data_IF_541154456134
#
_entry.id   IF_541154456134
#
_cell.length_a   1.000
_cell.length_b   1.000
_cell.length_c   1.000
_cell.angle_alpha   90.00
_cell.angle_beta   90.00
_cell.angle_gamma   90.00
#
_symmetry.space_group_name_H-M   'P 1'
#
loop_
_entity.id
_entity.type
_entity.pdbx_description
1 polymer ?
#
# COMPACT_ATOMS: atom_id res chain seq x y z
N UNK A 1 -7.27 -19.79 14.09
CA UNK A 1 -6.23 -19.30 15.26
C UNK A 1 -5.52 -17.97 15.13
N UNK A 2 -5.62 -17.48 14.20
CA UNK A 2 -4.69 -16.34 13.57
C UNK A 2 -5.42 -15.28 14.66
N UNK A 3 -6.42 -15.02 15.37
CA UNK A 3 -6.41 -13.98 16.12
C UNK A 3 -6.81 -14.64 17.62
N UNK A 4 -6.39 -13.55 18.84
CA UNK A 4 -6.18 -14.04 20.04
C UNK A 4 -8.15 -13.52 20.50
N UNK A 5 -8.62 -14.41 21.11
CA UNK A 5 -9.85 -13.80 21.28
C UNK A 5 -9.67 -12.48 22.92
N UNK A 6 -9.01 -12.87 23.35
CA UNK A 6 -8.99 -12.41 24.79
C UNK A 6 -7.97 -10.53 24.72
N UNK A 7 -7.54 -10.95 23.80
CA UNK A 7 -6.51 -9.28 23.41
C UNK A 7 -6.60 -8.38 21.87
N UNK A 8 -7.83 -8.98 21.43
CA UNK A 8 -8.72 -8.36 20.39
C UNK A 8 -8.86 -6.51 21.01
N UNK A 9 -8.51 -6.00 20.02
CA UNK A 9 -8.76 -4.50 20.62
C UNK A 9 -8.16 -3.90 21.81
N UNK A 10 -6.80 -4.53 22.45
CA UNK A 10 -6.01 -4.12 23.21
C UNK A 10 -6.90 -5.11 24.27
N UNK A 11 -7.48 -6.01 24.60
CA UNK A 11 -8.39 -6.48 25.34
C UNK A 11 -9.55 -5.78 25.48
N UNK A 12 -10.30 -4.35 25.03
CA UNK A 12 -11.61 -3.85 25.37
C UNK A 12 -12.48 -4.27 24.68
N UNK A 13 -12.66 -5.43 23.79
CA UNK A 13 -13.70 -6.31 23.21
C UNK A 13 -13.22 -7.65 23.00
N UNK A 14 -14.02 -8.42 23.72
CA UNK A 14 -13.67 -10.49 23.73
C UNK A 14 -14.82 -10.64 22.64
N UNK A 15 -13.54 -11.71 21.91
CA UNK A 15 -14.61 -12.27 20.86
C UNK A 15 -15.03 -13.17 21.32
N UNK A 16 -15.98 -14.14 20.68
CA UNK A 16 -17.01 -14.92 21.12
C UNK A 16 -16.49 -16.00 20.37
N UNK A 17 -15.49 -16.73 19.74
CA UNK A 17 -14.83 -17.68 19.75
C UNK A 17 -15.82 -18.91 19.19
N UNK A 18 -17.14 -19.33 20.13
CA UNK A 18 -17.65 -20.39 20.42
C UNK A 18 -18.58 -20.05 19.01
N UNK A 19 -19.60 -18.84 18.98
CA UNK A 19 -20.61 -18.29 18.61
C UNK A 19 -20.26 -18.85 16.91
N UNK A 20 -18.84 -17.84 16.53
CA UNK A 20 -17.95 -18.15 15.77
C UNK A 20 -17.79 -19.71 14.89
N UNK A 21 -17.34 -20.37 15.53
CA UNK A 21 -17.45 -21.95 15.22
C UNK A 21 -18.78 -22.40 15.18
N UNK A 22 -19.51 -22.10 15.83
CA UNK A 22 -21.67 -22.55 15.44
C UNK A 22 -21.81 -22.10 14.40
N UNK A 23 -21.46 -20.70 13.85
CA UNK A 23 -22.03 -20.15 12.36
C UNK A 23 -21.02 -20.49 11.65
N UNK A 24 -19.66 -20.97 11.43
CA UNK A 24 -18.97 -21.75 10.39
C UNK A 24 -20.02 -23.36 10.16
N UNK A 25 -19.88 -23.79 11.56
CA UNK A 25 -20.31 -25.24 11.94
C UNK A 25 -21.49 -25.48 10.79
N UNK A 26 -22.20 -24.53 10.88
CA UNK A 26 -24.08 -23.98 10.26
C UNK A 26 -24.10 -23.88 9.29
N UNK A 27 -23.19 -22.57 8.63
CA UNK A 27 -23.45 -21.88 7.41
C UNK A 27 -22.55 -23.07 6.48
N UNK A 28 -21.47 -23.56 6.46
CA UNK A 28 -20.58 -24.20 5.89
C UNK A 28 -19.94 -25.65 5.94
N UNK A 29 -19.78 -26.16 7.14
CA UNK A 29 -19.33 -27.08 7.30
C UNK A 29 -20.34 -28.01 7.17
N UNK A 30 -21.50 -28.50 7.86
CA UNK A 30 -22.67 -29.08 7.85
C UNK A 30 -23.03 -29.14 5.88
N UNK A 31 -23.08 -28.40 5.27
CA UNK A 31 -23.44 -28.39 4.07
C UNK A 31 -22.65 -28.62 2.93
N UNK A 32 -21.39 -28.78 3.50
CA UNK A 32 -20.67 -29.23 2.72
C UNK A 32 -19.84 -30.48 3.31
N UNK A 33 -20.54 -31.40 4.53
CA UNK A 33 -19.39 -32.73 4.61
C UNK A 33 -18.32 -32.46 5.32
N UNK A 34 -17.51 -31.44 6.18
CA UNK A 34 -16.52 -31.38 6.45
C UNK A 34 -16.66 -30.83 7.81
N UNK A 35 -15.18 -31.05 8.38
CA UNK A 35 -15.15 -30.02 9.46
C UNK A 35 -15.41 -29.01 9.90
N UNK A 36 -15.31 -28.19 11.07
CA UNK A 36 -15.48 -27.09 10.95
C UNK A 36 -14.28 -26.11 10.85
N UNK A 37 -13.27 -26.58 11.24
CA UNK A 37 -11.78 -25.86 11.28
C UNK A 37 -11.36 -26.16 9.63
N UNK A 38 -11.88 -27.33 8.96
CA UNK A 38 -11.14 -27.75 7.35
C UNK A 38 -12.46 -26.46 6.95
N UNK A 39 -13.63 -25.79 7.44
CA UNK A 39 -14.50 -24.78 6.81
C UNK A 39 -14.33 -23.25 6.87
N UNK A 40 -13.65 -23.27 8.12
CA UNK A 40 -13.29 -21.95 8.17
C UNK A 40 -11.76 -21.63 7.72
N UNK A 41 -10.41 -22.36 7.69
CA UNK A 41 -9.75 -22.68 6.84
C UNK A 41 -10.01 -22.46 5.01
N UNK A 42 -11.07 -23.15 4.56
CA UNK A 42 -11.32 -22.90 3.15
C UNK A 42 -11.92 -21.49 3.10
N UNK A 43 -12.59 -20.58 3.74
CA UNK A 43 -13.11 -19.52 3.92
C UNK A 43 -11.56 -18.71 3.63
N UNK A 44 -11.03 -18.83 4.58
CA UNK A 44 -9.92 -17.88 4.75
C UNK A 44 -8.90 -18.18 3.01
N UNK A 45 -8.55 -19.33 2.97
CA UNK A 45 -7.65 -19.94 1.89
C UNK A 45 -8.44 -19.17 0.41
N UNK A 46 -9.99 -19.05 0.40
CA UNK A 46 -10.60 -18.24 -1.16
C UNK A 46 -10.30 -17.07 -0.51
N UNK A 47 -10.37 -16.43 0.27
CA UNK A 47 -9.80 -14.96 0.62
C UNK A 47 -8.77 -14.33 -0.23
N UNK A 48 -7.28 -15.22 0.68
CA UNK A 48 -5.84 -15.39 0.07
C UNK A 48 -5.60 -15.90 -1.17
N UNK A 49 -6.97 -16.59 -1.75
CA UNK A 49 -6.60 -16.79 -3.09
C UNK A 49 -7.29 -15.29 -4.20
N UNK A 50 -8.28 -14.78 -3.87
CA UNK A 50 -8.86 -13.58 -4.54
C UNK A 50 -7.87 -12.54 -4.32
N UNK A 51 -7.14 -12.05 -3.34
CA UNK A 51 -6.38 -11.22 -2.86
C UNK A 51 -5.33 -11.78 -3.84
N UNK A 52 -4.30 -13.03 -3.99
CA UNK A 52 -3.25 -13.27 -4.84
C UNK A 52 -3.89 -13.72 -6.67
N UNK A 53 -4.85 -13.55 -6.54
CA UNK A 53 -5.51 -13.43 -8.25
C UNK A 53 -5.41 -11.76 -8.40
N UNK A 54 -6.24 -11.34 -7.75
CA UNK A 54 -5.73 -9.74 -8.16
C UNK A 54 -4.43 -9.43 -7.82
N UNK A 55 -3.78 -9.36 -7.17
CA UNK A 55 -2.36 -9.00 -7.56
C UNK A 55 -1.78 -9.65 -8.66
N UNK A 56 -1.40 -11.07 -8.79
CA UNK A 56 -1.30 -11.33 -10.04
C UNK A 56 -1.85 -10.86 -11.45
N UNK A 57 -2.51 -10.00 -11.26
CA UNK A 57 -3.70 -9.78 -12.44
C UNK A 57 -2.64 -7.87 -12.95
N UNK A 58 -3.08 -7.34 -11.72
CA UNK A 58 -2.16 -6.19 -11.88
C UNK A 58 -1.12 -6.39 -11.94
N UNK A 59 0.06 -7.64 -11.34
CA UNK A 59 1.06 -7.54 -11.92
C UNK A 59 1.03 -7.68 -13.46
N UNK A 60 0.72 -8.73 -13.96
CA UNK A 60 0.68 -8.91 -15.16
C UNK A 60 0.34 -7.49 -16.02
N UNK A 61 -0.42 -6.27 -16.21
CA UNK A 61 -0.68 -5.48 -16.25
C UNK A 61 0.59 -4.79 -17.01
N UNK A 62 1.24 -4.75 -15.89
CA UNK A 62 2.54 -4.05 -16.13
C UNK A 62 3.78 -5.03 -16.71
N UNK A 63 3.80 -6.35 -16.37
CA UNK A 63 4.70 -7.07 -17.01
C UNK A 63 5.58 -7.14 -15.79
N UNK A 64 5.12 -7.14 -14.61
CA UNK A 64 5.93 -7.42 -13.30
C UNK A 64 6.31 -8.64 -12.75
N UNK A 65 7.14 -9.30 -12.12
CA UNK A 65 7.57 -10.27 -11.50
C UNK A 65 7.46 -9.95 -9.70
N UNK A 66 6.05 -10.70 -9.09
CA UNK A 66 5.79 -10.45 -7.72
C UNK A 66 6.78 -11.00 -6.79
N UNK A 67 7.51 -11.88 -7.51
CA UNK A 67 8.31 -13.00 -6.47
C UNK A 67 9.77 -12.22 -6.29
N UNK A 68 10.00 -10.98 -7.18
CA UNK A 68 11.39 -9.94 -6.66
C UNK A 68 10.86 -9.23 -5.91
N UNK A 69 9.81 -8.60 -5.15
CA UNK A 69 9.08 -7.51 -5.31
C UNK A 69 8.96 -7.90 -3.16
N UNK A 70 9.09 -7.22 -2.51
CA UNK A 70 8.84 -7.17 -1.43
C UNK A 70 7.61 -6.70 -1.33
N UNK A 71 6.84 -7.30 -0.29
CA UNK A 71 5.23 -7.00 -0.06
C UNK A 71 4.94 -6.23 1.42
N UNK A 72 4.34 -4.41 1.79
CA UNK A 72 3.78 -4.42 2.82
C UNK A 72 2.58 -4.50 2.66
N UNK A 73 2.02 -4.76 4.17
CA UNK A 73 1.03 -5.47 4.78
C UNK A 73 0.19 -4.14 5.74
N UNK A 74 -0.47 -3.87 5.43
CA UNK A 74 -0.98 -2.42 6.02
C UNK A 74 -2.70 -2.48 5.92
N UNK A 75 -2.85 -2.06 7.17
CA UNK A 75 -4.68 -2.39 7.26
C UNK A 75 -4.90 -3.17 8.56
N UNK A 76 -5.77 -3.41 8.87
CA UNK A 76 -6.23 -4.29 10.48
C UNK A 76 -6.02 -5.58 10.07
N UNK A 77 -6.15 -6.32 9.01
CA UNK A 77 -6.47 -7.41 8.37
C UNK A 77 -5.13 -8.13 7.76
N UNK A 78 -4.58 -7.21 7.12
CA UNK A 78 -3.28 -7.26 6.35
C UNK A 78 -2.43 -8.59 6.71
N UNK A 79 -1.91 -8.24 8.31
CA UNK A 79 -0.90 -9.37 8.66
C UNK A 79 -1.30 -10.29 8.92
N UNK A 80 -2.75 -10.60 9.13
CA UNK A 80 -2.87 -11.94 9.22
C UNK A 80 -3.19 -12.46 8.01
N UNK A 81 -3.14 -12.41 6.63
CA UNK A 81 -2.97 -12.88 5.22
C UNK A 81 -1.63 -12.61 5.10
N UNK A 82 -0.94 -11.84 5.25
CA UNK A 82 0.33 -11.51 4.53
C UNK A 82 1.31 -12.98 4.40
N UNK A 83 1.50 -13.49 5.25
CA UNK A 83 2.55 -14.75 4.93
C UNK A 83 2.18 -15.79 3.90
N UNK A 84 0.68 -15.96 4.51
CA UNK A 84 -0.29 -17.00 3.31
C UNK A 84 -0.20 -16.25 1.77
N UNK A 85 -0.43 -15.04 1.83
CA UNK A 85 -0.15 -14.47 0.36
C UNK A 85 1.32 -14.69 -0.50
N UNK A 86 2.26 -14.02 0.83
CA UNK A 86 3.35 -13.91 0.44
C UNK A 86 4.25 -15.30 -0.28
N UNK A 87 3.53 -16.40 0.33
CA UNK A 87 3.67 -18.18 -0.36
C UNK A 87 3.14 -17.97 -1.29
N UNK A 88 1.90 -17.62 -1.61
CA UNK A 88 0.84 -17.75 -2.90
C UNK A 88 1.38 -16.76 -4.00
N UNK A 89 2.21 -16.19 -3.84
CA UNK A 89 2.72 -14.97 -4.81
C UNK A 89 4.42 -14.84 -5.05
N UNK A 90 5.06 -16.11 -4.36
CA UNK A 90 6.70 -16.40 -4.17
C UNK A 90 7.26 -15.00 -3.53
N UNK A 91 6.70 -14.23 -3.34
CA UNK A 91 7.69 -12.96 -1.72
C UNK A 91 7.97 -13.69 -1.12
N UNK A 92 9.31 -13.47 -0.93
CA UNK A 92 9.99 -13.57 0.08
C UNK A 92 10.38 -12.77 1.23
N UNK A 93 10.04 -11.75 1.33
CA UNK A 93 10.12 -10.37 2.23
C UNK A 93 8.65 -9.73 2.58
N UNK A 94 8.48 -9.35 3.52
CA UNK A 94 6.94 -8.61 3.87
C UNK A 94 7.27 -7.79 5.36
N UNK A 95 6.90 -6.36 4.85
CA UNK A 95 6.99 -5.66 6.12
C UNK A 95 6.00 -5.35 6.45
N UNK A 96 5.49 -5.46 7.87
CA UNK A 96 4.12 -4.76 8.69
C UNK A 96 4.94 -3.53 9.09
N UNK A 97 4.48 -2.24 9.20
CA UNK A 97 4.64 -1.24 9.63
C UNK A 97 4.36 -0.79 10.94
N UNK A 98 4.90 -0.25 11.94
CA UNK A 98 3.95 0.11 13.23
C UNK A 98 3.14 0.68 12.84
N UNK A 99 2.35 0.40 13.85
CA UNK A 99 0.81 0.67 13.34
C UNK A 99 -0.07 0.52 12.44
N UNK A 100 0.41 -1.13 11.61
CA UNK A 100 -0.03 -1.30 10.37
C UNK A 100 -2.08 -0.96 10.18
N UNK A 101 -2.58 -1.69 11.70
CA UNK A 101 -4.22 -1.52 11.55
C UNK A 101 -4.46 -0.29 11.56
N UNK A 102 -4.04 0.82 11.97
CA UNK A 102 -4.40 2.69 12.17
C UNK A 102 -3.46 3.08 10.99
N UNK A 103 -2.35 2.05 9.86
CA UNK A 103 -1.68 3.13 9.78
C UNK A 103 -2.29 4.38 8.22
N UNK A 104 -3.58 4.06 7.91
CA UNK A 104 -4.51 4.98 7.06
C UNK A 104 -4.82 6.13 7.61
N UNK A 105 -4.24 6.19 9.70
CA UNK A 105 -5.09 7.17 10.05
C UNK A 105 -3.56 8.17 9.99
N UNK A 106 -2.47 7.26 10.61
CA UNK A 106 -1.25 7.62 10.25
C UNK A 106 -0.66 8.88 9.22
N UNK A 107 -1.19 7.81 8.25
CA UNK A 107 -0.63 8.60 7.03
C UNK A 107 -1.52 9.87 6.41
N UNK A 108 -2.62 9.85 6.34
CA UNK A 108 -3.73 11.26 7.31
C UNK A 108 -3.06 12.13 7.51
N UNK A 109 -2.63 11.69 9.06
CA UNK A 109 -1.90 13.12 10.32
C UNK A 109 -0.81 13.43 9.47
N UNK A 110 -0.09 12.43 8.33
CA UNK A 110 1.02 12.89 8.21
C UNK A 110 1.04 13.97 6.66
N UNK A 111 -0.02 13.21 5.89
CA UNK A 111 0.09 13.71 4.71
C UNK A 111 -0.27 15.71 4.73
N UNK A 112 0.73 15.83 3.73
CA UNK A 112 0.58 17.23 3.69
C UNK A 112 -0.48 18.27 3.35
N UNK A 113 -0.85 19.22 3.78
CA UNK A 113 -1.88 20.17 2.86
C UNK A 113 -1.84 20.36 1.92
N UNK A 114 -2.95 19.63 0.68
CA UNK A 114 -2.51 19.52 -0.58
C UNK A 114 -4.16 19.59 -1.44
N UNK A 115 -4.15 20.19 -2.35
CA UNK A 115 -5.15 20.37 -3.53
C UNK A 115 -4.98 19.97 -5.08
N UNK A 116 -5.79 19.54 -5.62
CA UNK A 116 -5.11 18.90 -6.56
C UNK A 116 -6.78 19.30 -7.28
N UNK A 117 -6.27 20.11 -8.48
CA UNK A 117 -7.43 20.27 -9.53
C UNK A 117 -7.20 19.95 -10.74
N UNK A 118 -8.54 19.36 -11.35
CA UNK A 118 -8.27 18.32 -12.94
C UNK A 118 -9.55 19.08 -13.42
N UNK A 119 -8.91 19.39 -14.64
CA UNK A 119 -9.80 20.52 -15.94
C UNK A 119 -9.35 19.15 -17.45
N UNK A 120 -10.63 19.05 -17.99
CA UNK A 120 -10.48 18.44 -19.38
C UNK A 120 -10.66 19.30 -20.60
N UNK A 121 -9.26 19.28 -21.01
CA UNK A 121 -9.52 20.28 -22.09
C UNK A 121 -8.62 19.39 -23.26
N UNK A 122 -9.29 18.86 -24.44
CA UNK A 122 -8.32 18.65 -25.42
C UNK A 122 -7.58 19.29 -25.95
N UNK A 123 -6.17 18.83 -26.31
CA UNK A 123 -4.95 19.61 -26.87
C UNK A 123 -4.87 18.57 -27.50
N UNK A 124 -4.46 18.91 -29.16
CA UNK A 124 -3.27 18.35 -30.14
C UNK A 124 -1.93 19.13 -29.96
N UNK A 125 -1.05 18.43 -30.02
CA UNK A 125 0.50 18.99 -29.16
C UNK A 125 0.86 19.62 -30.43
N UNK A 126 0.45 19.35 -32.04
CA UNK A 126 0.92 20.08 -33.16
C UNK A 126 0.25 21.08 -33.71
N UNK A 127 -1.19 21.61 -32.57
CA UNK A 127 -1.97 22.58 -32.63
C UNK A 127 -2.02 22.91 -31.21
N UNK A 128 -1.22 23.16 -30.55
CA UNK A 128 -1.06 23.28 -29.17
C UNK A 128 -1.42 25.32 -28.47
N UNK A 129 -2.63 25.64 -28.25
CA UNK A 129 -3.13 26.75 -27.57
C UNK A 129 -2.66 26.89 -26.73
N UNK A 130 -1.28 27.30 -26.06
CA UNK A 130 -0.35 27.54 -25.48
C UNK A 130 -0.92 28.67 -24.10
N UNK A 131 -1.87 29.81 -24.86
CA UNK A 131 -2.07 31.10 -24.22
C UNK A 131 -3.61 30.03 -23.44
N UNK A 132 -4.45 29.21 -24.19
CA UNK A 132 -5.79 28.76 -23.67
C UNK A 132 -5.05 27.75 -22.40
N UNK A 133 -4.10 27.00 -22.26
CA UNK A 133 -3.73 26.61 -21.28
C UNK A 133 -3.18 26.78 -20.14
N UNK A 134 -2.07 28.12 -20.77
CA UNK A 134 -1.42 29.15 -19.19
C UNK A 134 -3.04 29.58 -18.68
N UNK A 135 -4.05 30.48 -19.59
CA UNK A 135 -5.70 30.60 -18.93
C UNK A 135 -5.78 29.16 -17.73
N UNK A 136 -5.96 28.53 -18.34
CA UNK A 136 -6.64 26.91 -17.35
C UNK A 136 -5.91 26.83 -16.18
N UNK A 137 -4.20 26.38 -16.58
CA UNK A 137 -3.58 26.40 -15.19
C UNK A 137 -3.40 27.75 -14.30
N UNK A 138 -3.53 28.82 -14.96
CA UNK A 138 -4.11 29.78 -13.66
C UNK A 138 -5.04 30.18 -12.79
N UNK A 139 -6.49 29.86 -13.57
CA UNK A 139 -7.24 29.41 -13.15
C UNK A 139 -7.29 28.31 -12.04
N UNK A 140 -6.73 27.32 -12.03
CA UNK A 140 -6.65 25.71 -11.44
C UNK A 140 -5.81 25.85 -10.40
N UNK A 141 -4.61 27.09 -10.04
CA UNK A 141 -3.52 27.42 -9.68
C UNK A 141 -4.14 28.53 -8.62
N UNK A 142 -5.35 29.35 -8.99
CA UNK A 142 -5.92 30.58 -7.95
C UNK A 142 -6.33 29.57 -6.90
N UNK A 143 -7.35 28.56 -8.02
CA UNK A 143 -8.61 27.40 -7.17
C UNK A 143 -7.58 26.73 -6.08
N UNK A 144 -6.49 25.81 -6.61
CA UNK A 144 -5.74 25.44 -5.45
C UNK A 144 -5.38 26.08 -4.34
N UNK A 145 -4.26 27.22 -4.74
CA UNK A 145 -4.02 27.89 -3.33
C UNK A 145 -5.24 28.34 -2.76
N UNK A 146 -6.50 28.62 -3.05
CA UNK A 146 -7.49 29.32 -2.21
C UNK A 146 -7.82 28.17 -1.12
N UNK A 147 -7.52 27.51 -1.80
CA UNK A 147 -8.45 25.86 -0.56
C UNK A 147 -6.99 25.42 0.22
N UNK A 148 -5.80 25.34 0.10
CA UNK A 148 -4.38 25.60 1.16
C UNK A 148 -4.42 26.00 1.49
N UNK A 149 -4.73 27.70 1.19
CA UNK A 149 -4.41 28.18 2.17
C UNK A 149 -5.19 28.64 3.49
N UNK A 150 -6.57 27.66 2.92
CA UNK A 150 -7.59 27.53 4.47
C UNK A 150 -7.30 26.46 5.79
N UNK A 151 -5.95 25.56 4.92
CA UNK A 151 -5.74 25.06 5.96
C UNK A 151 -3.93 24.91 6.54
N UNK A 152 -3.51 25.75 5.54
CA UNK A 152 -2.07 26.22 6.17
C UNK A 152 -1.72 27.26 5.03
N UNK A 153 -2.63 28.38 6.18
CA UNK A 153 -2.22 29.86 5.71
C UNK A 153 -1.08 30.72 5.54
N UNK A 154 -0.18 30.00 7.04
CA UNK A 154 1.14 30.76 7.11
C UNK A 154 2.39 29.84 6.07
N UNK A 155 1.94 29.19 5.58
CA UNK A 155 2.91 28.35 4.88
C UNK A 155 2.24 28.86 3.19
N UNK A 156 1.49 29.18 2.94
CA UNK A 156 0.82 29.51 1.72
C UNK A 156 1.45 30.89 1.47
N UNK A 157 1.37 31.94 3.07
CA UNK A 157 2.02 33.54 2.95
C UNK A 157 2.89 33.15 2.48
N UNK A 158 3.46 32.87 3.36
CA UNK A 158 5.04 32.26 2.89
C UNK A 158 5.78 31.82 1.85
N UNK A 159 5.13 31.15 0.74
CA UNK A 159 5.46 30.93 -0.16
C UNK A 159 6.36 29.57 -0.49
N UNK A 160 5.99 28.72 1.03
CA UNK A 160 6.30 27.65 1.53
C UNK A 160 5.44 26.30 1.01
N UNK A 161 5.06 25.82 -0.92
CA UNK A 161 4.42 25.43 -0.90
C UNK A 161 5.17 24.67 -2.62
N UNK A 162 5.12 23.34 -2.81
CA UNK A 162 5.32 22.89 -4.25
C UNK A 162 4.27 23.01 -5.32
N UNK A 163 4.38 23.15 -6.31
CA UNK A 163 3.26 22.79 -7.20
C UNK A 163 4.04 22.17 -8.30
N UNK A 164 3.24 21.13 -8.67
CA UNK A 164 3.36 19.93 -9.91
C UNK A 164 1.78 20.48 -10.89
N UNK A 165 2.33 19.92 -12.35
CA UNK A 165 1.71 20.44 -13.53
C UNK A 165 1.85 18.48 -13.83
N UNK A 166 0.73 18.22 -14.53
CA UNK A 166 0.58 17.30 -15.05
C UNK A 166 -0.34 17.06 -16.52
N UNK A 167 -0.17 16.50 -17.91
CA UNK A 167 -0.96 16.61 -18.66
C UNK A 167 -1.38 14.77 -18.55
N UNK A 168 -3.04 14.31 -18.77
CA UNK A 168 -3.39 13.02 -19.15
C UNK A 168 -3.14 12.98 -20.69
N UNK A 169 -2.29 12.34 -21.04
CA UNK A 169 -1.80 12.50 -22.76
C UNK A 169 -2.16 11.08 -23.19
N UNK A 170 -2.46 10.36 -24.34
CA UNK A 170 -2.59 9.86 -25.49
C UNK A 170 -1.69 9.64 -26.76
N UNK A 171 -1.38 8.97 -27.29
CA UNK A 171 -1.39 8.86 -29.03
C UNK A 171 -2.68 8.88 -29.68
N UNK A 172 -3.34 9.58 -30.55
CA UNK A 172 -4.70 9.77 -31.07
C UNK A 172 -5.18 8.83 -31.58
N UNK A 173 -6.47 8.42 -30.88
CA UNK A 173 -6.95 7.00 -31.15
C UNK A 173 -6.93 5.82 -30.06
N UNK A 174 -5.96 6.12 -29.36
CA UNK A 174 -6.06 5.15 -28.11
C UNK A 174 -6.85 5.53 -27.51
N UNK A 175 -7.77 4.29 -26.58
CA UNK A 175 -8.73 4.32 -25.46
C UNK A 175 -7.78 4.76 -23.88
N UNK A 176 -6.69 4.48 -24.08
CA UNK A 176 -5.77 4.66 -22.69
C UNK A 176 -4.93 5.91 -22.63
N UNK A 177 -5.06 6.56 -21.33
CA UNK A 177 -4.39 7.55 -21.35
C UNK A 177 -3.27 7.74 -20.06
N UNK A 178 -2.03 8.46 -20.45
CA UNK A 178 -0.98 8.52 -19.86
C UNK A 178 -0.84 9.72 -18.70
N UNK A 179 -0.21 9.59 -17.44
CA UNK A 179 0.27 10.81 -16.74
C UNK A 179 1.30 11.48 -17.54
N UNK A 180 1.89 12.53 -17.58
CA UNK A 180 3.22 13.17 -18.06
C UNK A 180 3.80 14.40 -17.50
N UNK A 181 4.43 14.68 -16.88
CA UNK A 181 4.43 15.39 -16.05
C UNK A 181 5.03 16.88 -16.45
N UNK A 182 4.74 17.90 -16.73
CA UNK A 182 4.71 19.35 -17.05
C UNK A 182 5.88 20.12 -16.33
N UNK A 183 6.16 20.96 -17.02
CA UNK A 183 7.40 22.13 -16.59
C UNK A 183 6.62 23.09 -15.82
N UNK A 184 7.01 23.86 -15.16
CA UNK A 184 6.99 24.69 -14.71
C UNK A 184 6.35 25.90 -16.00
N UNK A 185 5.00 26.75 -15.83
CA UNK A 185 4.70 27.66 -17.02
C UNK A 185 5.44 29.13 -16.71
N UNK A 186 5.08 30.09 -17.25
CA UNK A 186 4.15 29.87 -18.45
C UNK A 186 4.46 29.12 -19.77
N UNK A 187 3.68 28.83 -20.38
CA UNK A 187 3.64 27.74 -21.45
C UNK A 187 4.14 28.80 -22.86
N UNK A 188 4.64 28.63 -23.95
CA UNK A 188 4.78 28.97 -25.19
C UNK A 188 4.85 27.60 -26.46
N UNK A 189 4.61 27.95 -27.43
CA UNK A 189 4.48 27.32 -28.96
C UNK A 189 5.76 26.42 -28.62
N UNK A 190 6.86 26.20 -28.07
CA UNK A 190 8.36 25.67 -28.08
C UNK A 190 7.55 24.63 -27.10
N UNK A 191 7.10 24.64 -26.18
CA UNK A 191 6.79 23.44 -25.14
C UNK A 191 5.85 22.46 -25.76
N UNK A 192 5.34 22.64 -27.34
CA UNK A 192 4.69 21.28 -27.14
C UNK A 192 5.12 20.04 -27.76
N UNK A 193 7.04 20.48 -28.17
CA UNK A 193 7.83 19.51 -28.59
C UNK A 193 8.45 19.12 -26.85
N UNK A 194 8.92 19.57 -25.75
CA UNK A 194 8.69 19.04 -24.65
C UNK A 194 8.03 18.11 -23.90
N UNK A 195 6.64 18.95 -24.13
CA UNK A 195 5.56 17.83 -23.84
C UNK A 195 5.41 16.68 -24.51
N UNK A 196 6.34 16.16 -26.14
CA UNK A 196 5.97 15.46 -27.21
C UNK A 196 7.19 14.34 -26.17
N UNK A 197 8.57 15.06 -25.84
CA UNK A 197 9.35 14.21 -25.52
C UNK A 197 9.36 13.58 -24.24
N UNK A 198 8.38 14.40 -23.55
CA UNK A 198 8.10 13.92 -22.03
C UNK A 198 7.35 12.71 -21.93
N UNK A 199 6.02 12.80 -23.06
CA UNK A 199 5.12 12.21 -23.24
C UNK A 199 5.96 10.95 -23.58
N UNK A 200 7.10 10.91 -24.72
CA UNK A 200 7.57 9.55 -25.22
C UNK A 200 8.33 8.97 -24.54
N UNK A 201 9.07 9.52 -23.68
CA UNK A 201 9.91 8.87 -22.76
C UNK A 201 8.95 8.49 -21.42
N UNK A 202 7.72 8.07 -20.82
CA UNK A 202 7.36 8.29 -20.27
C UNK A 202 6.48 6.53 -21.26
N UNK A 203 5.74 6.73 -22.08
CA UNK A 203 4.82 5.83 -23.06
C UNK A 203 6.28 4.89 -23.46
N UNK A 204 7.45 5.11 -23.40
CA UNK A 204 8.52 4.38 -24.08
C UNK A 204 9.01 3.41 -22.25
N UNK A 205 8.67 3.99 -21.21
CA UNK A 205 9.08 3.46 -19.79
C UNK A 205 8.28 2.50 -19.53
N UNK A 206 6.50 3.11 -20.07
CA UNK A 206 5.84 1.80 -19.86
C UNK A 206 5.47 0.46 -20.68
N UNK A 207 5.53 1.21 -22.26
CA UNK A 207 5.47 -0.10 -23.06
C UNK A 207 6.61 -0.25 -24.31
N UNK A 208 7.88 -0.01 -23.80
CA UNK A 208 9.46 -0.29 -24.10
C UNK A 208 9.33 0.24 -25.81
N UNK A 209 8.44 0.57 -26.43
CA UNK A 209 8.43 1.37 -28.00
C UNK A 209 7.78 2.80 -27.41
N UNK A 210 7.87 3.55 -28.80
CA UNK A 210 7.14 5.03 -29.28
C UNK A 210 6.58 4.58 -30.30
N UNK A 211 5.25 5.09 -30.79
CA UNK A 211 4.22 4.72 -32.25
C UNK A 211 5.16 6.18 -32.69
N UNK A 212 5.50 6.35 -33.87
CA UNK A 212 6.47 7.33 -34.74
C UNK A 212 4.91 8.02 -35.46
N UNK A 213 5.09 9.21 -35.88
CA UNK A 213 4.05 9.79 -36.95
C UNK A 213 2.57 9.57 -36.83
N UNK A 214 1.99 9.51 -34.94
CA UNK A 214 1.11 9.74 -34.88
C UNK A 214 0.82 10.50 -33.92
N UNK A 215 -0.13 10.91 -33.91
CA UNK A 215 -0.49 12.95 -33.07
C UNK A 215 -0.54 12.17 -31.62
N UNK A 216 0.01 13.27 -30.86
CA UNK A 216 -0.21 12.89 -29.43
C UNK A 216 -1.44 14.34 -29.37
N UNK A 217 -2.29 13.44 -27.94
CA UNK A 217 -2.73 14.31 -27.75
C UNK A 217 -3.10 14.67 -25.79
N UNK A 218 -3.43 15.68 -25.79
CA UNK A 218 -3.38 15.83 -24.51
C UNK A 218 -5.19 16.29 -23.56
N UNK A 219 -5.99 15.12 -22.58
CA UNK A 219 -6.79 15.07 -22.69
C UNK A 219 -7.30 15.89 -21.21
N UNK A 220 -7.00 15.80 -20.23
CA UNK A 220 -6.96 16.36 -19.54
C UNK A 220 -5.73 17.16 -18.41
N UNK A 221 -5.91 18.27 -17.69
CA UNK A 221 -4.48 18.89 -17.42
C UNK A 221 -4.59 19.01 -15.55
N UNK A 222 -3.96 18.54 -14.65
CA UNK A 222 -3.72 18.62 -13.30
C UNK A 222 -2.90 19.41 -13.08
N UNK A 223 -3.61 20.17 -11.81
CA UNK A 223 -2.88 21.61 -11.22
C UNK A 223 -2.48 20.48 -9.59
N UNK A 224 -1.50 20.58 -9.01
CA UNK A 224 -1.96 20.27 -7.20
C UNK A 224 -0.92 21.32 -6.92
N UNK A 225 -1.45 22.08 -5.71
CA UNK A 225 -0.38 22.36 -4.81
C UNK A 225 -0.53 21.80 -3.24
N UNK A 226 1.16 21.95 -2.98
CA UNK A 226 0.79 20.83 -1.53
C UNK A 226 1.83 22.08 -0.49
N UNK A 227 1.40 22.54 0.30
CA UNK A 227 1.99 23.23 1.43
C UNK A 227 3.02 22.09 1.66
N UNK A 228 4.17 22.09 2.37
CA UNK A 228 5.59 20.98 2.03
C UNK A 228 4.80 21.19 3.85
N UNK A 229 4.75 19.54 4.14
CA UNK A 229 4.43 19.27 5.27
C UNK A 229 6.06 18.97 6.55
N UNK A 230 6.12 19.18 7.60
CA UNK A 230 6.99 19.10 8.65
C UNK A 230 7.67 17.54 7.90
N UNK A 231 8.33 17.29 7.12
CA UNK A 231 9.22 16.16 7.13
C UNK A 231 9.66 16.08 8.50
N UNK A 232 8.90 14.96 9.93
CA UNK A 232 10.31 14.70 10.89
C UNK A 232 11.02 14.11 10.29
N UNK A 233 12.35 14.61 10.69
CA UNK A 233 13.61 13.69 10.72
C UNK A 233 13.02 12.38 11.00
N UNK A 234 13.41 11.41 10.22
CA UNK A 234 13.27 10.33 10.63
C UNK A 234 15.14 9.72 11.10
N UNK A 235 14.44 9.76 12.70
CA UNK A 235 15.71 9.44 13.61
C UNK A 235 16.34 8.30 12.67
N UNK A 236 17.53 8.79 12.62
CA UNK A 236 19.01 7.82 12.08
C UNK A 236 18.83 6.22 13.03
N UNK A 237 18.16 5.49 12.39
CA UNK A 237 17.97 4.17 13.03
C UNK A 237 19.26 3.24 12.97
N UNK A 238 20.26 3.06 14.14
CA UNK A 238 21.05 2.44 13.93
C UNK A 238 20.79 1.22 14.06
N UNK A 239 21.34 0.33 13.00
CA UNK A 239 21.03 -1.02 13.02
C UNK A 239 21.31 -1.95 14.37
N UNK A 240 20.44 -2.56 14.41
CA UNK A 240 20.21 -3.29 15.90
C UNK A 240 20.46 -4.94 15.35
N UNK A 241 21.87 -5.37 15.83
CA UNK A 241 21.96 -6.51 15.77
C UNK A 241 20.64 -7.78 15.92
N UNK A 242 20.40 -8.64 14.93
CA UNK A 242 19.43 -9.70 15.32
C UNK A 242 20.01 -10.71 16.21
N UNK A 243 18.29 -10.63 17.70
CA UNK A 243 18.68 -11.50 18.46
C UNK A 243 17.42 -12.12 18.76
N UNK A 244 17.13 -13.51 19.95
CA UNK A 244 16.11 -13.68 20.75
C UNK A 244 15.66 -12.83 21.39
N UNK A 245 14.19 -12.76 21.38
CA UNK A 245 13.42 -11.84 22.25
C UNK A 245 13.87 -11.80 23.62
N UNK A 246 13.89 -10.73 24.42
CA UNK A 246 13.83 -10.44 25.58
C UNK A 246 12.99 -10.70 26.29
N UNK A 247 11.83 -10.41 26.21
CA UNK A 247 10.65 -10.92 26.41
C UNK A 247 10.34 -12.09 26.40
N UNK A 248 9.10 -12.86 27.13
CA UNK A 248 8.94 -14.11 27.48
C UNK A 248 7.64 -13.87 26.68
N UNK A 249 7.10 -14.99 25.59
CA UNK A 249 5.70 -15.16 25.55
C UNK A 249 4.61 -15.20 26.21
N UNK A 250 3.34 -14.57 25.60
CA UNK A 250 2.40 -14.75 26.50
C UNK A 250 1.81 -15.63 26.78
N UNK A 251 2.26 -16.69 25.81
CA UNK A 251 1.03 -18.07 25.65
C UNK A 251 1.39 -18.56 24.59
N UNK A 252 0.28 -19.98 24.45
CA UNK A 252 0.58 -20.60 23.25
C UNK A 252 -0.88 -20.83 22.71
N UNK A 253 -1.06 -19.95 21.25
CA UNK A 253 -2.35 -20.80 20.80
C UNK A 253 -2.78 -21.88 19.49
N UNK A 254 -3.44 -22.47 19.04
CA UNK A 254 -3.57 -23.55 17.72
C UNK A 254 -3.30 -22.56 16.40
N UNK A 255 -2.73 -22.77 15.61
CA UNK A 255 -2.65 -22.14 14.55
C UNK A 255 -2.66 -23.11 13.32
N UNK A 256 -3.36 -22.79 12.74
CA UNK A 256 -4.08 -23.81 11.40
C UNK A 256 -2.92 -23.80 10.49
N UNK A 257 -1.94 -24.62 10.32
CA UNK A 257 -1.20 -24.51 9.32
C UNK A 257 -1.52 -25.16 7.78
N UNK A 258 -1.47 -24.69 6.52
CA UNK A 258 -1.81 -24.84 5.55
C UNK A 258 -1.33 -26.20 4.64
N UNK A 259 0.21 -26.22 5.33
CA UNK A 259 0.96 -26.85 4.44
C UNK A 259 0.99 -28.34 5.18
N UNK A 260 1.33 -28.85 6.48
CA UNK A 260 0.61 -29.95 7.11
C UNK A 260 -0.88 -30.06 6.74
N UNK A 261 -1.80 -29.31 6.99
CA UNK A 261 -3.44 -29.52 6.94
C UNK A 261 -3.72 -29.23 8.64
N UNK A 262 -3.32 -29.47 9.77
CA UNK A 262 -3.07 -29.49 10.88
C UNK A 262 -2.51 -28.17 11.54
N UNK A 263 -3.44 -28.22 13.27
CA UNK A 263 -2.94 -27.18 14.04
C UNK A 263 -1.67 -27.23 14.68
N UNK A 264 -1.03 -26.55 14.68
CA UNK A 264 0.50 -26.50 15.39
C UNK A 264 0.29 -25.27 16.31
N UNK A 265 1.33 -25.26 17.18
CA UNK A 265 1.44 -24.64 18.50
C UNK A 265 2.06 -23.37 18.01
N UNK A 266 1.23 -22.35 18.15
CA UNK A 266 2.26 -20.87 18.00
C UNK A 266 2.25 -19.83 19.22
N UNK A 267 3.24 -19.72 19.32
CA UNK A 267 3.50 -18.89 20.75
C UNK A 267 3.01 -17.19 20.34
N UNK A 268 2.53 -16.90 21.36
CA UNK A 268 1.56 -15.76 21.16
C UNK A 268 2.58 -14.81 21.83
N UNK A 269 2.95 -13.64 21.26
CA UNK A 269 3.62 -12.40 21.50
C UNK A 269 3.29 -11.26 21.46
N UNK A 270 3.21 -10.18 23.02
CA UNK A 270 2.95 -8.28 22.43
C UNK A 270 3.55 -7.99 21.64
N UNK A 271 3.16 -7.27 20.80
CA UNK A 271 4.23 -6.35 19.65
C UNK A 271 4.93 -5.36 20.89
N UNK A 272 4.25 -4.69 21.83
CA UNK A 272 4.98 -3.29 22.45
C UNK A 272 6.14 -4.16 23.27
N UNK A 273 5.97 -5.66 23.66
CA UNK A 273 7.47 -5.68 24.68
C UNK A 273 8.35 -6.33 23.18
N UNK A 274 8.30 -6.63 22.22
CA UNK A 274 9.21 -6.66 21.06
C UNK A 274 9.86 -5.54 20.91
N UNK A 275 11.46 -5.29 21.00
CA UNK A 275 12.29 -4.08 20.35
C UNK A 275 12.79 -4.47 19.31
N UNK A 276 13.40 -3.62 18.67
CA UNK A 276 14.63 -3.93 17.62
C UNK A 276 15.43 -4.54 17.80
N UNK A 277 15.88 -5.30 16.75
CA UNK A 277 16.62 -6.40 16.67
C UNK A 277 16.55 -7.88 17.23
N UNK A 278 14.65 -8.20 18.09
CA UNK A 278 14.14 -8.94 18.54
C UNK A 278 13.61 -9.64 17.17
N UNK A 279 13.81 -10.93 17.21
CA UNK A 279 13.45 -11.99 15.97
C UNK A 279 12.58 -13.42 16.76
N UNK A 280 11.68 -13.72 16.17
CA UNK A 280 10.33 -14.48 16.47
C UNK A 280 9.97 -15.27 15.62
N UNK A 281 10.87 -16.51 15.42
CA UNK A 281 10.32 -18.20 14.58
C UNK A 281 9.21 -18.00 14.50
N UNK A 282 8.69 -18.42 13.57
CA UNK A 282 6.90 -18.99 13.29
C UNK A 282 7.06 -20.63 13.38
N UNK A 283 5.86 -21.12 14.00
CA UNK A 283 4.61 -20.22 13.96
C UNK A 283 4.33 -19.67 15.48
N UNK A 284 4.27 -18.54 14.84
CA UNK A 284 4.33 -17.62 16.18
C UNK A 284 2.55 -16.58 15.64
N UNK A 285 2.17 -16.14 16.30
CA UNK A 285 1.19 -14.64 16.44
C UNK A 285 1.48 -13.50 17.28
N UNK A 286 2.02 -12.41 16.86
CA UNK A 286 2.63 -11.03 17.17
C UNK A 286 1.36 -10.19 17.36
N UNK A 287 0.42 -9.96 18.69
CA UNK A 287 -0.86 -9.30 18.53
C UNK A 287 -0.49 -7.90 19.09
N UNK A 288 -1.18 -7.03 18.43
CA UNK A 288 -1.53 -5.57 19.01
C UNK A 288 -2.79 -5.34 19.09
N UNK A 289 -3.22 -4.06 19.06
CA UNK A 289 -4.51 -3.33 19.61
C UNK A 289 -5.30 -3.26 18.50
N UNK A 290 -4.70 -3.23 17.40
CA UNK A 290 -5.64 -3.15 16.09
C UNK A 290 -5.66 -3.93 15.12
N UNK A 291 -4.66 -5.13 15.10
CA UNK A 291 -4.28 -5.87 14.03
C UNK A 291 -3.63 -7.36 14.79
N UNK A 292 -3.03 -8.16 14.30
CA UNK A 292 -2.37 -9.40 14.79
C UNK A 292 -1.29 -10.14 13.55
N UNK A 293 -0.11 -10.03 13.78
CA UNK A 293 0.52 -10.26 12.32
C UNK A 293 1.09 -11.89 12.68
N UNK A 294 0.58 -12.66 11.77
CA UNK A 294 1.31 -14.29 11.62
C UNK A 294 2.23 -14.25 10.95
N UNK A 295 3.05 -14.92 11.94
CA UNK A 295 4.67 -15.54 11.29
C UNK A 295 4.07 -17.22 11.05
N UNK A 296 4.27 -17.96 10.09
CA UNK A 296 3.60 -19.11 9.67
C UNK A 296 5.07 -19.78 9.52
N UNK A 297 4.71 -20.85 9.97
CA UNK A 297 6.02 -21.78 9.79
C UNK A 297 7.00 -21.80 8.62
N UNK A 298 8.27 -22.04 8.50
CA UNK A 298 8.95 -21.63 7.79
C UNK A 298 8.61 -19.94 7.68
N UNK A 299 8.32 -18.99 8.40
CA UNK A 299 9.23 -17.52 8.46
C UNK A 299 9.38 -17.07 9.74
N UNK A 300 10.15 -15.66 9.96
CA UNK A 300 11.26 -15.36 10.25
C UNK A 300 10.53 -13.85 10.61
N UNK A 301 9.59 -13.57 11.65
CA UNK A 301 10.02 -11.93 11.77
C UNK A 301 11.24 -11.18 12.79
N UNK A 302 11.63 -10.44 12.46
CA UNK A 302 12.69 -9.40 12.92
C UNK A 302 12.15 -7.83 13.22
N UNK A 303 12.35 -7.72 14.19
CA UNK A 303 12.03 -5.97 14.68
C UNK A 303 12.67 -5.08 13.71
N UNK A 304 12.84 -4.44 13.29
CA UNK A 304 13.74 -3.38 12.20
C UNK A 304 14.05 -1.95 13.18
N UNK A 305 15.19 -1.50 13.10
CA UNK A 305 15.87 -0.24 13.44
C UNK A 305 14.48 0.85 13.73
N UNK A 306 13.21 1.11 13.02
CA UNK A 306 12.36 2.25 12.66
C UNK A 306 11.26 0.94 13.77
N UNK A 307 10.87 0.16 13.94
CA UNK A 307 10.11 -0.72 14.84
C UNK A 307 8.99 -1.36 13.82
N UNK A 308 9.33 -1.69 12.31
CA UNK A 308 8.74 -2.60 11.79
C UNK A 308 8.85 -3.79 11.90
N UNK A 309 7.86 -4.84 11.34
CA UNK A 309 8.33 -5.79 11.86
C UNK A 309 8.89 -6.44 10.51
N UNK A 310 9.91 -6.97 10.36
CA UNK A 310 10.14 -7.20 8.73
C UNK A 310 10.08 -9.53 9.08
N UNK A 311 9.32 -9.45 8.03
CA UNK A 311 8.85 -11.07 7.39
C UNK A 311 10.12 -11.63 6.72
N UNK A 312 10.82 -12.17 6.63
CA UNK A 312 11.48 -13.22 5.90
C UNK A 312 10.96 -15.09 5.99
N UNK A 313 11.03 -15.23 4.83
CA UNK A 313 11.10 -17.08 4.46
C UNK A 313 12.24 -17.34 5.04
N UNK A 314 12.25 -17.92 5.49
CA UNK A 314 13.52 -19.25 5.68
C UNK A 314 13.62 -20.42 4.56
N UNK A 315 15.38 -20.39 4.47
CA UNK A 315 15.75 -21.30 3.37
C UNK A 315 15.02 -22.59 2.90
#
# INVERSE_FOLDING_TARGET
GRVVPDTFAGGAFVLDAEAARNAIGRAVAEPLGMDGTTAAFGISEVVDENMAAAARAHAAEFGLDLGSRDMIAFGGAAPLHAARLGEKLGVRRIVVPTAAGVGSAVGFLLAPVAYEVVRSRQQVLSALDAEQVNRLMDEMRQEALDVVRQGAPERVAAGEFAETRQAYMRYAGQGHEIAVDLPPGPYTAPHAEEFRVRFEAVYRRLYGRIIEGVEIEALSWTLTISAAGEQGDEPAANAAQPRAPTAASTGIQPLFDPASRQAVEAQVWLRDDLVPGDRVDGPALITEAQTTTVVAPGWRATVDPHGHLVLERMP
#
